data_IF_343435047845
#
_entry.id   IF_343435047845
#
_cell.length_a   1.000
_cell.length_b   1.000
_cell.length_c   1.000
_cell.angle_alpha   90.00
_cell.angle_beta   90.00
_cell.angle_gamma   90.00
#
_symmetry.space_group_name_H-M   'P 1'
#
loop_
_entity.id
_entity.type
_entity.pdbx_description
1 polymer ?
#
# COMPACT_ATOMS: atom_id res chain seq x y z
N UNK A 1 -13.76 6.91 26.00
CA UNK A 1 -13.44 6.30 24.85
C UNK A 1 -13.36 6.64 23.07
N UNK A 2 -14.52 7.21 23.18
CA UNK A 2 -14.57 8.14 21.77
C UNK A 2 -13.47 9.24 22.05
N UNK A 3 -13.36 9.98 22.63
CA UNK A 3 -12.40 10.96 22.62
C UNK A 3 -10.77 10.49 22.67
N UNK A 4 -10.42 9.44 23.26
CA UNK A 4 -9.24 8.66 23.23
C UNK A 4 -9.04 8.11 21.71
N UNK A 5 -10.22 7.58 21.26
CA UNK A 5 -10.15 6.56 20.00
C UNK A 5 -9.75 8.11 18.93
N UNK A 6 -10.60 8.78 18.84
CA UNK A 6 -10.56 10.21 17.82
C UNK A 6 -9.29 10.56 17.76
N UNK A 7 -8.64 11.12 19.17
CA UNK A 7 -7.58 11.68 19.22
C UNK A 7 -6.52 10.72 18.20
N UNK A 8 -6.38 9.38 18.64
CA UNK A 8 -5.64 8.53 17.99
C UNK A 8 -5.29 8.44 16.50
N UNK A 9 -6.79 8.69 16.10
CA UNK A 9 -6.81 8.93 14.59
C UNK A 9 -6.20 10.26 14.19
N UNK A 10 -6.66 11.32 14.61
CA UNK A 10 -6.14 12.50 14.26
C UNK A 10 -4.54 13.06 14.42
N UNK A 11 -3.67 12.20 15.13
CA UNK A 11 -2.37 12.53 15.63
C UNK A 11 -1.17 12.20 14.47
N UNK A 12 -0.15 12.67 14.51
CA UNK A 12 0.62 12.46 12.70
C UNK A 12 0.43 11.51 12.94
N UNK A 13 0.29 11.55 11.40
CA UNK A 13 0.44 9.65 10.59
C UNK A 13 1.95 9.46 10.34
N UNK A 14 2.48 8.37 10.79
CA UNK A 14 3.69 7.88 10.45
C UNK A 14 4.18 7.78 8.80
N UNK A 15 5.21 7.97 8.59
CA UNK A 15 5.72 8.11 7.04
C UNK A 15 6.22 6.42 7.28
N UNK A 16 5.69 5.57 5.97
CA UNK A 16 6.62 4.24 6.27
C UNK A 16 8.74 4.70 6.40
N UNK A 17 8.90 5.65 5.16
CA UNK A 17 10.23 5.73 5.43
C UNK A 17 11.11 5.81 6.66
N UNK A 18 10.07 5.96 7.96
CA UNK A 18 11.15 5.59 9.21
C UNK A 18 11.81 4.11 8.73
N UNK A 19 11.00 3.50 8.71
CA UNK A 19 11.09 2.03 9.05
C UNK A 19 12.11 1.26 7.53
N UNK A 20 12.09 2.22 6.55
CA UNK A 20 12.57 1.48 4.75
C UNK A 20 14.16 2.42 4.88
N UNK A 21 15.29 1.61 4.88
CA UNK A 21 16.69 2.42 4.45
C UNK A 21 16.53 3.23 3.47
N UNK A 22 17.04 4.37 3.40
CA UNK A 22 16.92 5.42 2.06
C UNK A 22 17.28 4.87 1.18
N UNK A 23 18.52 3.82 1.01
CA UNK A 23 19.04 3.29 -0.16
C UNK A 23 18.28 2.26 -0.81
N UNK A 24 17.48 1.36 0.33
CA UNK A 24 16.50 0.48 -0.82
C UNK A 24 15.48 1.50 -1.24
N UNK A 25 14.96 1.89 -0.11
CA UNK A 25 13.48 2.67 -1.18
C UNK A 25 14.36 3.98 -2.76
N UNK A 26 15.57 4.05 -2.64
CA UNK A 26 15.75 5.15 -3.84
C UNK A 26 16.00 3.91 -4.89
N UNK A 27 16.17 2.85 -4.35
CA UNK A 27 16.31 1.62 -5.17
C UNK A 27 15.23 0.96 -5.88
N UNK A 28 14.38 1.32 -4.79
CA UNK A 28 12.81 0.43 -5.39
C UNK A 28 12.30 1.59 -6.41
N UNK A 29 12.46 2.73 -5.48
CA UNK A 29 11.72 4.16 -6.20
C UNK A 29 12.46 3.72 -7.97
N UNK A 30 13.20 3.51 -8.36
CA UNK A 30 13.91 3.78 -9.26
C UNK A 30 13.68 2.26 -10.29
N UNK A 31 13.67 1.44 -9.89
CA UNK A 31 12.87 -0.40 -10.61
C UNK A 31 11.10 0.38 -10.32
N UNK A 32 10.52 0.96 -10.13
CA UNK A 32 8.91 1.29 -10.45
C UNK A 32 9.12 2.58 -11.45
N UNK A 33 10.11 3.37 -11.29
CA UNK A 33 10.04 4.16 -12.93
C UNK A 33 10.17 3.35 -13.94
N UNK A 34 11.78 2.45 -13.89
CA UNK A 34 11.89 1.58 -14.95
C UNK A 34 10.89 0.75 -15.45
N UNK A 35 9.82 0.45 -14.90
CA UNK A 35 8.72 -0.85 -15.02
C UNK A 35 7.50 -0.60 -15.05
N UNK A 36 7.45 1.04 -14.87
CA UNK A 36 5.86 1.49 -15.39
C UNK A 36 5.90 3.07 -15.44
N UNK A 37 4.72 3.42 -16.57
CA UNK A 37 4.91 4.90 -16.68
C UNK A 37 4.65 6.02 -15.61
N UNK A 38 5.47 5.74 -14.48
CA UNK A 38 5.38 7.03 -13.69
C UNK A 38 6.28 7.20 -13.15
N UNK A 39 6.72 9.09 -13.21
CA UNK A 39 7.82 9.61 -12.21
C UNK A 39 8.24 9.02 -11.18
N UNK A 40 9.16 9.84 -10.90
CA UNK A 40 9.71 9.31 -9.44
C UNK A 40 9.52 9.98 -7.95
N UNK A 41 8.52 10.50 -8.56
CA UNK A 41 7.10 11.21 -7.09
C UNK A 41 5.88 10.31 -7.31
N UNK A 42 5.41 10.05 -8.65
CA UNK A 42 4.25 8.85 -7.97
C UNK A 42 4.86 7.59 -7.79
N UNK A 43 5.97 7.27 -7.92
CA UNK A 43 6.44 6.15 -8.36
C UNK A 43 6.49 6.08 -6.61
N UNK A 44 7.09 7.13 -5.69
CA UNK A 44 7.57 6.74 -4.28
C UNK A 44 5.94 6.92 -3.21
N UNK A 45 5.12 7.76 -3.96
CA UNK A 45 3.50 7.41 -3.60
C UNK A 45 3.55 6.34 -3.66
N UNK A 46 3.35 5.56 -4.47
CA UNK A 46 3.00 4.09 -4.78
C UNK A 46 3.64 2.99 -4.27
N UNK A 47 4.87 3.39 -4.09
CA UNK A 47 6.05 2.09 -3.47
C UNK A 47 5.38 2.46 -1.52
N UNK A 48 5.61 3.91 -1.31
CA UNK A 48 4.75 4.01 0.67
C UNK A 48 3.77 3.43 0.72
N UNK A 49 2.48 3.20 -0.14
CA UNK A 49 1.34 2.77 0.39
C UNK A 49 1.37 1.39 0.42
N UNK A 50 2.46 0.66 -0.70
CA UNK A 50 2.88 -0.55 -0.67
C UNK A 50 3.81 -1.07 0.37
N UNK A 51 4.35 -0.65 0.97
CA UNK A 51 4.84 -0.68 2.37
C UNK A 51 3.84 -0.48 3.46
N UNK A 52 3.13 0.59 3.73
CA UNK A 52 2.27 1.01 4.88
C UNK A 52 0.81 -0.23 4.71
N UNK A 53 0.13 -0.85 3.26
CA UNK A 53 -0.28 -2.22 2.85
C UNK A 53 0.45 -3.25 4.08
N UNK A 54 1.51 -3.84 3.22
CA UNK A 54 2.29 -4.66 4.03
C UNK A 54 2.99 -4.65 5.21
N UNK A 55 3.35 -3.78 6.14
CA UNK A 55 3.16 -3.62 7.48
C UNK A 55 1.91 -3.62 8.15
N UNK A 56 0.61 -3.38 7.79
CA UNK A 56 -0.37 -3.17 8.42
C UNK A 56 -0.88 -4.88 8.22
N UNK A 57 -1.12 -5.32 7.25
CA UNK A 57 -0.98 -6.73 6.98
C UNK A 57 -0.50 -7.64 7.82
N UNK A 58 0.59 -7.52 8.10
CA UNK A 58 1.98 -8.10 8.87
C UNK A 58 1.30 -7.73 10.32
N UNK A 59 0.76 -6.49 10.42
CA UNK A 59 0.58 -6.31 12.29
C UNK A 59 -0.90 -7.20 12.26
N UNK A 60 -1.45 -6.96 11.32
CA UNK A 60 -3.27 -8.17 11.85
C UNK A 60 -2.80 -9.20 10.79
N UNK A 61 -2.02 -10.29 11.32
CA UNK A 61 -1.67 -11.15 10.57
C UNK A 61 -2.64 -12.21 11.51
N UNK A 62 -3.07 -13.13 10.75
CA UNK A 62 -3.94 -14.01 11.32
C UNK A 62 -5.57 -14.01 12.28
N UNK A 63 -6.20 -12.26 11.32
CA UNK A 63 -6.94 -11.89 11.78
C UNK A 63 -8.23 -11.59 11.09
N UNK A 64 -8.04 -12.45 10.03
CA UNK A 64 -8.86 -12.58 8.75
C UNK A 64 -9.41 -10.93 8.74
N UNK A 65 -8.96 -9.78 8.10
CA UNK A 65 -9.60 -8.49 8.31
C UNK A 65 -10.06 -8.60 6.70
N UNK A 66 -9.42 -9.74 5.29
CA UNK A 66 -9.69 -9.36 3.70
C UNK A 66 -9.26 -8.36 3.71
N UNK A 67 -7.90 -8.01 3.90
CA UNK A 67 -6.95 -6.92 3.32
C UNK A 67 -6.81 -6.61 2.07
N UNK A 68 -6.67 -5.90 1.33
CA UNK A 68 -6.47 -6.43 -0.52
C UNK A 68 -5.98 -4.82 -0.54
N UNK A 69 -4.93 -4.65 -1.77
CA UNK A 69 -4.26 -3.67 -2.11
C UNK A 69 -5.46 -2.85 -3.44
N UNK A 70 -5.22 -1.82 -3.51
CA UNK A 70 -5.78 -0.96 -5.12
C UNK A 70 -4.66 -1.75 -6.34
N UNK A 71 -5.22 -1.52 -7.28
CA UNK A 71 -4.34 -2.00 -8.36
C UNK A 71 -3.51 -1.18 -8.14
N UNK A 72 -3.40 0.21 -7.93
CA UNK A 72 -2.29 1.45 -7.91
C UNK A 72 -1.00 0.75 -7.03
N UNK A 73 -1.65 0.44 -5.96
CA UNK A 73 -1.10 -0.15 -4.41
C UNK A 73 -0.49 -1.70 -4.83
N UNK A 74 -0.66 -2.29 -5.11
CA UNK A 74 -0.70 -3.28 -5.69
C UNK A 74 0.74 -3.66 -6.55
N UNK A 75 0.86 -2.46 -7.32
CA UNK A 75 2.44 -1.79 -7.89
C UNK A 75 3.09 -2.08 -7.05
N UNK A 76 3.05 -1.13 -6.10
CA UNK A 76 3.86 -0.75 -4.93
C UNK A 76 4.59 -2.64 -4.38
N UNK A 77 3.34 -3.34 -3.79
CA UNK A 77 3.77 -4.41 -3.46
C UNK A 77 4.66 -5.07 -3.81
N UNK A 78 3.71 -5.60 -5.60
CA UNK A 78 5.04 -6.50 -6.18
C UNK A 78 6.40 -5.92 -6.16
N UNK A 79 6.61 -4.41 -6.26
CA UNK A 79 7.85 -4.23 -6.44
C UNK A 79 8.94 -4.34 -5.10
N UNK A 80 8.20 -4.42 -4.04
CA UNK A 80 8.92 -4.64 -2.94
C UNK A 80 8.59 -6.12 -2.55
N UNK A 81 7.62 -7.28 -2.77
CA UNK A 81 7.96 -8.81 -2.70
C UNK A 81 9.04 -8.96 -3.73
N UNK A 82 9.28 -8.39 -5.00
CA UNK A 82 9.96 -8.97 -5.80
C UNK A 82 11.30 -9.02 -5.58
N UNK A 83 12.18 -8.00 -4.50
CA UNK A 83 13.11 -7.46 -4.53
C UNK A 83 13.08 -8.43 -2.76
N UNK A 84 13.52 -10.19 -3.40
CA UNK A 84 13.28 -10.92 -2.47
C UNK A 84 14.24 -11.03 -1.17
N UNK A 85 15.37 -10.11 -1.13
CA UNK A 85 16.81 -10.38 -0.10
C UNK A 85 16.17 -9.46 0.63
N UNK A 86 15.17 -8.10 0.45
CA UNK A 86 15.04 -7.01 1.01
C UNK A 86 13.62 -7.47 1.98
N UNK A 87 12.55 -8.22 0.77
CA UNK A 87 11.42 -8.72 1.41
C UNK A 87 11.69 -9.58 2.69
N UNK A 88 12.29 -10.16 2.39
CA UNK A 88 12.91 -11.06 3.61
C UNK A 88 12.83 -10.51 4.92
N UNK A 89 13.70 -9.49 4.71
CA UNK A 89 14.50 -8.88 5.91
C UNK A 89 12.94 -7.87 6.20
N UNK A 90 12.19 -7.83 5.63
CA UNK A 90 10.86 -7.19 6.26
C UNK A 90 9.97 -8.11 6.98
N UNK A 91 10.34 -9.02 6.39
CA UNK A 91 9.50 -10.03 7.19
C UNK A 91 9.94 -11.09 8.40
N UNK A 92 11.89 -10.61 8.66
CA UNK A 92 12.15 -11.03 9.94
C UNK A 92 11.51 -9.88 10.96
N UNK A 93 11.55 -8.52 10.02
CA UNK A 93 11.59 -7.06 11.68
C UNK A 93 10.06 -7.25 11.87
N UNK A 94 8.88 -7.72 10.99
CA UNK A 94 7.57 -7.35 11.23
C UNK A 94 6.62 -8.76 11.39
N UNK A 95 7.17 -10.05 10.48
CA UNK A 95 6.42 -10.95 10.44
C UNK A 95 6.46 -11.79 10.88
N UNK A 96 7.63 -11.64 12.04
CA UNK A 96 7.74 -13.36 12.68
C UNK A 96 9.11 -14.13 11.58
N UNK A 97 9.23 -13.59 10.78
CA UNK A 97 10.15 -14.09 9.47
C UNK A 97 9.18 -14.91 8.60
N UNK A 98 8.05 -15.10 8.90
CA UNK A 98 7.37 -15.70 8.07
C UNK A 98 6.86 -14.73 6.53
N UNK A 99 6.92 -15.38 5.23
CA UNK A 99 6.40 -14.39 4.13
C UNK A 99 4.76 -14.03 4.57
N UNK A 100 3.94 -13.54 4.00
CA UNK A 100 2.61 -13.40 3.83
C UNK A 100 2.05 -13.66 2.42
N UNK A 101 1.11 -14.70 2.45
CA UNK A 101 0.41 -14.84 1.34
C UNK A 101 0.23 -13.83 0.64
N UNK A 102 0.63 -13.66 -1.01
CA UNK A 102 -0.08 -13.00 -1.88
C UNK A 102 -0.30 -13.22 -3.09
N UNK A 103 -1.86 -13.47 -3.24
CA UNK A 103 -2.17 -13.79 -5.04
C UNK A 103 -2.33 -13.03 -5.61
N UNK A 104 -2.05 -13.03 -6.36
CA UNK A 104 -2.53 -11.97 -7.81
C UNK A 104 -3.82 -12.35 -8.31
N UNK A 105 -4.74 -11.05 -8.12
CA UNK A 105 -5.68 -10.91 -8.17
C UNK A 105 -6.45 -11.15 -9.81
N UNK A 106 -6.85 -12.24 -9.93
CA UNK A 106 -7.30 -12.88 -11.25
C UNK A 106 -8.31 -11.31 -11.89
N UNK A 107 -8.61 -10.87 -11.31
CA UNK A 107 -9.52 -9.80 -11.76
C UNK A 107 -10.13 -8.90 -10.76
N UNK A 108 -10.04 -7.80 -11.27
CA UNK A 108 -10.22 -6.36 -10.29
C UNK A 108 -11.61 -6.35 -9.65
N UNK A 109 -12.12 -6.15 -8.33
CA UNK A 109 -13.44 -6.00 -8.47
C UNK A 109 -13.48 -4.87 -7.63
N UNK A 110 -14.14 -4.10 -7.60
CA UNK A 110 -14.84 -3.32 -6.88
C UNK A 110 -15.92 -3.56 -5.69
N UNK A 111 -15.25 -4.03 -4.66
CA UNK A 111 -16.38 -4.31 -3.68
C UNK A 111 -16.08 -3.49 -2.20
N UNK A 112 -15.43 -2.30 -2.63
CA UNK A 112 -14.80 -1.46 -1.29
C UNK A 112 -14.02 -1.92 -0.21
N UNK A 113 -13.57 -3.62 -0.49
CA UNK A 113 -11.73 -4.09 0.05
C UNK A 113 -10.49 -3.14 0.31
N UNK A 114 -10.68 -2.36 -1.04
CA UNK A 114 -9.33 -1.47 -0.97
C UNK A 114 -9.87 -0.22 -0.06
N UNK A 115 -10.65 0.40 0.15
CA UNK A 115 -11.38 1.70 0.79
C UNK A 115 -10.93 1.09 2.38
N UNK A 116 -11.34 -0.49 2.56
CA UNK A 116 -11.55 -0.70 4.00
C UNK A 116 -10.33 -0.70 4.55
N UNK A 117 -9.34 -1.29 3.36
CA UNK A 117 -7.73 -1.70 3.51
C UNK A 117 -7.38 -0.32 4.27
N UNK A 118 -7.42 1.05 3.78
CA UNK A 118 -7.02 2.41 3.70
C UNK A 118 -7.27 2.30 4.99
N UNK A 119 -8.73 2.23 5.52
CA UNK A 119 -9.63 2.82 6.92
C UNK A 119 -8.13 1.95 7.94
N UNK A 120 -8.37 0.83 7.71
CA UNK A 120 -7.48 -0.05 8.67
C UNK A 120 -5.53 0.75 8.52
N UNK A 121 -5.07 0.80 7.93
CA UNK A 121 -4.17 1.42 7.33
C UNK A 121 -3.66 2.83 8.75
N UNK A 122 -4.63 3.56 8.05
CA UNK A 122 -4.60 4.90 8.91
C UNK A 122 -5.21 4.80 10.50
N UNK A 123 -5.73 3.70 10.81
CA UNK A 123 -6.11 3.14 12.23
C UNK A 123 -4.87 2.56 12.65
N UNK A 124 -4.08 2.02 11.99
CA UNK A 124 -2.51 1.68 12.64
C UNK A 124 -1.62 3.15 12.46
N UNK A 125 -2.11 4.30 12.09
CA UNK A 125 -1.03 4.76 12.59
C UNK A 125 -0.04 5.66 11.12
N UNK A 126 -0.66 4.78 9.46
CA UNK A 126 0.18 4.79 8.79
C UNK A 126 0.11 6.37 7.98
N UNK A 127 0.39 7.15 6.59
CA UNK A 127 -0.19 7.93 6.38
C UNK A 127 -0.92 7.27 4.89
N UNK A 128 -1.90 7.69 4.73
CA UNK A 128 -2.86 7.20 3.87
C UNK A 128 -2.86 7.93 2.80
N UNK A 129 -2.46 7.85 1.41
CA UNK A 129 -2.52 8.59 0.21
C UNK A 129 -3.52 8.16 -0.20
N UNK A 130 -4.64 8.94 0.14
CA UNK A 130 -6.22 8.21 -0.02
C UNK A 130 -6.18 8.49 -1.63
N UNK A 131 -5.85 8.86 -3.16
CA UNK A 131 -6.11 9.00 -4.29
C UNK A 131 -5.47 7.81 -4.39
N UNK A 132 -4.92 7.31 -4.15
CA UNK A 132 -4.44 5.84 -4.47
C UNK A 132 -5.11 4.78 -4.41
N UNK A 133 -5.72 4.81 -3.61
CA UNK A 133 -7.08 3.63 -2.80
C UNK A 133 -8.73 3.64 -3.36
N UNK A 134 -8.74 5.21 -4.05
CA UNK A 134 -10.09 5.39 -4.57
C UNK A 134 -10.00 4.80 -5.80
N UNK A 135 -8.99 4.44 -6.58
CA UNK A 135 -9.21 4.04 -7.88
C UNK A 135 -9.09 4.39 -8.85
N UNK A 136 -8.60 4.35 -9.72
CA UNK A 136 -8.71 5.34 -11.32
C UNK A 136 -9.62 4.09 -11.84
N UNK A 137 -9.73 2.89 -11.32
CA UNK A 137 -10.76 2.45 -12.07
C UNK A 137 -12.11 3.11 -11.68
N UNK A 138 -12.26 3.38 -10.73
CA UNK A 138 -13.77 4.45 -10.71
C UNK A 138 -13.66 5.43 -11.81
N UNK A 139 -12.21 6.29 -11.77
CA UNK A 139 -12.01 6.94 -12.60
C UNK A 139 -12.17 6.99 -14.03
N UNK A 140 -12.03 5.68 -14.41
CA UNK A 140 -12.04 5.16 -15.64
C UNK A 140 -13.21 5.15 -16.15
N UNK A 141 -14.58 5.29 -16.12
CA UNK A 141 -15.57 5.88 -17.06
C UNK A 141 -15.35 7.15 -17.34
N UNK A 142 -15.13 7.38 -16.42
CA UNK A 142 -15.40 8.98 -16.77
C UNK A 142 -14.77 9.58 -17.16
N UNK A 143 -14.28 9.04 -17.57
CA UNK A 143 -13.68 9.25 -18.20
C UNK A 143 -13.96 9.19 -18.60
N UNK A 144 -14.14 9.25 -18.80
CA UNK A 144 -13.82 9.45 -19.47
C UNK A 144 -14.15 10.00 -20.32
N UNK A 145 -14.10 10.03 -20.08
CA UNK A 145 -14.16 9.78 -20.38
C UNK A 145 -14.23 10.15 -21.57
N UNK A 146 -14.10 10.26 -21.31
CA UNK A 146 -13.72 10.29 -21.79
C UNK A 146 -14.16 10.45 -22.14
N UNK A 147 -13.90 10.77 -22.61
CA UNK A 147 -14.21 10.60 -23.17
C UNK A 147 -14.28 10.91 -23.53
N UNK A 148 -14.34 11.09 -23.75
CA UNK A 148 -13.79 10.87 -23.91
C UNK A 148 -14.47 10.31 -24.47
N UNK A 149 -14.40 10.72 -25.01
CA UNK A 149 -14.34 10.40 -25.14
C UNK A 149 -14.63 11.02 -25.07
#
# INVERSE_FOLDING_TARGET
MTAALVHLITGPARSVREVVPVDLWEKQVGLLVRDHPYDSTMAGRILGQGYAYLLTAMRHRGESLGLAPSELVDIGVHTIIRDTVAYADLCARFNGGHSLPHVPKAETKNDGSAMRTATVIASDGWDVDLPLWTDAAECGPCHPGNDSH
#
